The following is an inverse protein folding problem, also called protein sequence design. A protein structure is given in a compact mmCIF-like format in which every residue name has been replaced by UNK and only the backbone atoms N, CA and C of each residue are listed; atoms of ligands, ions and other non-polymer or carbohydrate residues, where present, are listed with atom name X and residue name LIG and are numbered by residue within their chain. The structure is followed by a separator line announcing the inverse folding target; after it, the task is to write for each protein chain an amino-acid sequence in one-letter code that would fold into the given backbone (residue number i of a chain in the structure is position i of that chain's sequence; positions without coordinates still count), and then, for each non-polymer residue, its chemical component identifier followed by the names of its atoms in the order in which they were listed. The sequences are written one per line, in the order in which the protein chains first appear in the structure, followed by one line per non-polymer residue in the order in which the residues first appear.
data_IF_659213344477
#
_entry.id   IF_659213344477
#
_cell.length_a   1.000
_cell.length_b   1.000
_cell.length_c   1.000
_cell.angle_alpha   90.00
_cell.angle_beta   90.00
_cell.angle_gamma   90.00
#
_symmetry.space_group_name_H-M   'P 1'
#
loop_
_entity.id
_entity.type
_entity.pdbx_description
1 polymer ?
#
# COMPACT_ATOMS: atom_id res chain seq x y z
N UNK A 1 -25.08 59.45 1.17
CA UNK A 1 -24.31 58.88 2.21
C UNK A 1 -24.57 57.62 2.34
N UNK A 2 -23.93 56.83 1.51
CA UNK A 2 -24.41 55.23 1.42
C UNK A 2 -22.85 54.60 1.59
N UNK A 3 -22.48 54.64 2.90
CA UNK A 3 -21.15 53.55 3.43
C UNK A 3 -21.26 51.95 2.87
N UNK A 4 -20.62 51.55 1.40
CA UNK A 4 -20.37 50.63 1.36
C UNK A 4 -19.23 49.65 2.02
N UNK A 5 -19.78 48.67 3.34
CA UNK A 5 -19.52 47.81 4.16
C UNK A 5 -19.04 46.50 3.05
N UNK A 6 -17.40 47.12 2.81
CA UNK A 6 -16.81 45.83 2.07
C UNK A 6 -16.85 44.75 2.86
N UNK A 7 -17.38 43.60 3.04
CA UNK A 7 -17.18 42.44 3.87
C UNK A 7 -16.23 41.62 2.87
N UNK A 8 -15.00 42.27 3.70
CA UNK A 8 -14.12 41.41 3.45
C UNK A 8 -14.40 40.01 3.66
N UNK A 9 -14.58 38.96 3.05
CA UNK A 9 -14.75 37.44 2.89
C UNK A 9 -13.08 37.33 3.24
N UNK A 10 -12.52 36.88 4.21
CA UNK A 10 -11.80 36.06 4.39
C UNK A 10 -11.80 35.13 4.06
N UNK A 11 -10.86 35.29 2.77
CA UNK A 11 -10.97 33.91 2.20
C UNK A 11 -9.95 32.59 3.00
N UNK A 12 -10.71 31.79 3.81
CA UNK A 12 -10.05 30.45 4.44
C UNK A 12 -9.10 30.26 3.50
N UNK A 13 -8.10 29.78 4.61
CA UNK A 13 -6.84 29.50 4.19
C UNK A 13 -7.39 27.44 3.71
N UNK A 14 -7.02 27.31 2.18
CA UNK A 14 -7.46 26.31 1.51
C UNK A 14 -6.63 25.30 2.26
N UNK A 15 -7.33 23.98 2.67
CA UNK A 15 -7.25 22.92 4.11
C UNK A 15 -7.04 23.41 5.53
N UNK A 16 -7.51 24.50 5.89
CA UNK A 16 -7.79 24.93 7.60
C UNK A 16 -8.32 24.25 8.12
N UNK A 17 -9.35 23.18 7.63
CA UNK A 17 -9.93 22.26 8.49
C UNK A 17 -9.16 20.87 9.11
N UNK A 18 -8.26 20.63 8.04
CA UNK A 18 -7.51 20.03 7.99
C UNK A 18 -5.69 20.28 9.26
N UNK A 19 -5.44 19.28 9.88
CA UNK A 19 -4.67 19.33 11.01
C UNK A 19 -3.27 18.13 10.76
N UNK A 20 -2.45 18.75 10.10
CA UNK A 20 -1.17 17.30 10.48
C UNK A 20 -0.63 17.65 11.73
N UNK A 21 -0.39 16.31 12.05
CA UNK A 21 -0.06 16.25 13.97
C UNK A 21 1.16 15.25 12.89
N UNK A 22 2.59 14.61 14.24
CA UNK A 22 2.90 13.30 13.84
C UNK A 22 2.64 12.74 14.15
N UNK A 23 1.66 12.50 14.70
CA UNK A 23 1.19 11.11 15.30
C UNK A 23 -0.13 11.13 14.20
N UNK A 24 -0.76 11.81 12.70
CA UNK A 24 -1.48 11.85 11.74
C UNK A 24 -2.47 12.93 11.72
N UNK A 25 -3.32 12.80 10.58
CA UNK A 25 -3.96 13.90 10.14
C UNK A 25 -5.13 13.80 10.64
N UNK A 26 -5.60 14.47 11.58
CA UNK A 26 -6.70 15.48 12.24
C UNK A 26 -7.84 16.34 11.27
N UNK A 27 -9.00 16.00 11.26
CA UNK A 27 -10.03 16.45 10.30
C UNK A 27 -11.22 17.21 11.28
N UNK A 28 -11.03 17.96 11.69
CA UNK A 28 -11.51 19.01 12.76
C UNK A 28 -13.10 18.86 12.89
N UNK A 29 -13.90 18.92 11.92
CA UNK A 29 -14.98 19.40 11.66
C UNK A 29 -15.82 17.39 11.96
N UNK A 30 -15.26 16.87 11.44
CA UNK A 30 -15.72 14.94 11.56
C UNK A 30 -14.86 14.76 12.90
N UNK A 31 -14.24 15.39 13.81
CA UNK A 31 -13.49 14.97 14.90
C UNK A 31 -12.83 13.66 15.16
N UNK A 32 -12.06 13.60 13.34
CA UNK A 32 -11.17 12.03 13.48
C UNK A 32 -9.97 12.34 13.12
N UNK A 33 -9.35 11.05 12.98
CA UNK A 33 -8.00 11.13 12.48
C UNK A 33 -8.17 10.04 11.31
N UNK A 34 -7.20 11.00 10.07
CA UNK A 34 -6.55 9.48 9.27
C UNK A 34 -5.31 8.77 9.87
N UNK A 35 -5.11 7.81 9.71
CA UNK A 35 -4.08 6.86 10.10
C UNK A 35 -3.42 7.15 11.17
N UNK A 36 -3.89 7.14 12.21
CA UNK A 36 -3.26 8.04 13.45
C UNK A 36 -2.30 7.01 13.59
N UNK A 37 -1.23 6.62 14.34
CA UNK A 37 -0.35 6.21 14.75
C UNK A 37 -0.07 5.62 15.89
N UNK A 38 -1.21 6.46 16.89
CA UNK A 38 -1.67 6.07 18.20
C UNK A 38 -3.25 6.11 18.41
N UNK A 39 -3.93 5.68 19.51
CA UNK A 39 -4.83 5.64 19.97
C UNK A 39 -6.08 6.12 19.75
N UNK A 40 -6.99 6.76 19.16
CA UNK A 40 -7.69 8.26 18.90
C UNK A 40 -9.04 7.44 19.12
N UNK A 41 -9.95 8.68 19.57
CA UNK A 41 -11.16 8.57 19.89
C UNK A 41 -12.03 7.82 18.48
N UNK A 42 -11.62 8.16 17.22
CA UNK A 42 -12.03 7.98 16.37
C UNK A 42 -10.95 8.18 14.88
N UNK A 43 -10.78 7.07 14.35
CA UNK A 43 -9.66 6.61 12.99
C UNK A 43 -10.22 6.47 11.71
N UNK A 44 -9.93 6.83 10.68
CA UNK A 44 -10.25 6.30 9.40
C UNK A 44 -9.01 5.94 8.99
N UNK A 45 -9.19 5.05 8.56
CA UNK A 45 -7.39 3.89 8.01
C UNK A 45 -7.98 3.45 6.69
N UNK A 46 -6.88 3.43 6.29
CA UNK A 46 -6.62 3.73 4.63
C UNK A 46 -6.30 2.36 3.87
N UNK A 47 -5.89 1.55 4.55
CA UNK A 47 -5.49 -0.05 4.21
C UNK A 47 -4.82 -0.23 5.66
N UNK A 48 -4.34 -1.94 5.52
CA UNK A 48 -4.35 -2.34 6.42
C UNK A 48 -3.05 -3.28 7.05
N UNK A 49 -1.95 -2.59 6.15
CA UNK A 49 -0.60 -2.22 7.13
C UNK A 49 -0.39 -1.87 8.67
N UNK A 50 0.71 -2.32 9.11
CA UNK A 50 1.00 -1.69 10.53
C UNK A 50 1.08 -0.55 10.69
N UNK A 51 1.63 0.11 10.16
CA UNK A 51 1.97 1.56 9.86
C UNK A 51 0.71 2.52 9.82
N UNK A 52 -0.11 2.07 8.99
CA UNK A 52 -1.61 2.97 8.68
C UNK A 52 -2.41 2.59 9.82
N UNK A 53 -2.93 1.12 9.77
CA UNK A 53 -3.47 0.64 10.47
C UNK A 53 -3.32 -0.08 12.15
N UNK A 54 -3.38 0.53 13.02
CA UNK A 54 -3.08 0.46 14.11
C UNK A 54 -4.15 -0.19 15.29
N UNK A 55 -4.38 -0.65 16.33
CA UNK A 55 -5.21 -1.19 17.64
C UNK A 55 -5.42 -0.11 18.51
N UNK A 56 -6.78 -0.48 18.80
CA UNK A 56 -6.73 -0.22 20.11
C UNK A 56 -7.68 1.78 20.09
N UNK A 57 -8.51 2.49 18.99
CA UNK A 57 -9.21 3.41 18.74
C UNK A 57 -10.14 3.08 19.24
N UNK A 58 -10.96 4.08 19.64
CA UNK A 58 -12.60 4.12 19.92
C UNK A 58 -13.57 3.39 18.77
N UNK A 59 -13.37 3.45 17.58
CA UNK A 59 -14.20 3.87 16.43
C UNK A 59 -13.15 3.84 15.49
N UNK A 60 -13.29 2.72 14.22
CA UNK A 60 -12.60 2.58 13.45
C UNK A 60 -13.64 2.79 12.24
N UNK A 61 -13.20 3.79 11.04
CA UNK A 61 -13.50 3.76 9.72
C UNK A 61 -13.02 3.12 8.74
N UNK A 62 -13.36 2.42 7.69
CA UNK A 62 -12.26 1.83 7.08
C UNK A 62 -13.38 0.56 5.51
N UNK A 63 -12.65 0.34 4.74
CA UNK A 63 -13.38 -0.94 3.99
C UNK A 63 -13.91 -2.06 4.48
N UNK A 64 -14.79 -3.13 4.13
CA UNK A 64 -14.64 -3.94 4.68
C UNK A 64 -13.52 -4.63 4.75
N UNK A 65 -13.02 -5.09 3.68
CA UNK A 65 -11.53 -6.32 3.94
C UNK A 65 -10.70 -5.16 4.67
N UNK A 66 -10.44 -4.13 4.82
CA UNK A 66 -9.37 -3.39 5.60
C UNK A 66 -9.48 -4.19 7.51
N UNK A 67 -10.86 -3.69 7.72
CA UNK A 67 -11.56 -3.81 8.99
C UNK A 67 -11.67 -5.42 9.50
N UNK A 68 -11.53 -6.45 8.32
CA UNK A 68 -11.02 -8.12 8.36
C UNK A 68 -9.95 -8.13 8.66
N UNK A 69 -9.18 -7.73 7.52
CA UNK A 69 -7.29 -7.79 8.26
C UNK A 69 -6.23 -7.22 9.51
N UNK A 70 -7.49 -5.78 10.17
CA UNK A 70 -7.53 -4.96 11.15
C UNK A 70 -7.66 -6.49 12.26
N UNK A 71 -8.96 -6.91 11.92
CA UNK A 71 -9.44 -8.03 13.32
C UNK A 71 -8.29 -9.29 13.15
N UNK A 72 -8.11 -9.55 11.79
CA UNK A 72 -7.33 -10.83 11.91
C UNK A 72 -5.49 -10.80 12.33
N UNK A 73 -5.34 -9.29 12.92
CA UNK A 73 -4.19 -8.96 13.10
C UNK A 73 -4.41 -8.67 14.69
N UNK A 74 -5.38 -8.15 14.97
CA UNK A 74 -5.54 -7.11 16.46
C UNK A 74 -6.57 -7.64 16.76
N UNK A 75 -7.26 -8.54 16.76
CA UNK A 75 -8.93 -8.98 17.43
C UNK A 75 -10.01 -8.01 16.62
N UNK A 76 -11.03 -8.28 16.87
CA UNK A 76 -12.11 -7.08 16.39
C UNK A 76 -12.20 -6.22 17.10
N UNK A 77 -12.50 -4.84 15.86
CA UNK A 77 -12.38 -3.42 16.27
C UNK A 77 -13.78 -3.27 16.42
N UNK A 78 -13.67 -2.36 16.62
CA UNK A 78 -15.58 -1.77 16.96
C UNK A 78 -15.25 -0.21 15.71
N UNK A 79 -15.22 -1.10 14.62
CA UNK A 79 -15.56 -0.92 13.29
C UNK A 79 -16.81 -0.45 12.30
N UNK A 80 -16.60 0.72 11.63
CA UNK A 80 -17.62 1.12 10.75
C UNK A 80 -17.21 0.88 9.20
N UNK A 81 -17.95 0.27 8.71
CA UNK A 81 -17.70 -0.12 7.11
C UNK A 81 -18.00 0.02 6.06
N UNK A 82 -17.37 1.04 5.54
CA UNK A 82 -17.88 1.57 4.43
C UNK A 82 -17.34 1.47 3.31
N UNK A 83 -18.14 1.03 2.29
CA UNK A 83 -17.79 0.51 0.85
C UNK A 83 -17.58 1.66 -0.12
N UNK A 84 -16.88 1.07 -1.08
CA UNK A 84 -16.16 2.25 -2.19
C UNK A 84 -17.02 2.98 -3.09
N UNK A 85 -18.85 2.53 -3.26
CA UNK A 85 -19.77 2.86 -3.49
C UNK A 85 -20.63 4.23 -2.56
N UNK A 86 -20.21 3.94 -1.30
CA UNK A 86 -20.85 4.84 -0.10
C UNK A 86 -19.98 6.20 0.15
N UNK A 87 -21.11 7.20 0.48
CA UNK A 87 -20.33 8.69 1.22
C UNK A 87 -21.10 8.56 2.46
N UNK A 88 -19.98 8.33 3.68
CA UNK A 88 -21.05 8.49 4.78
C UNK A 88 -20.47 9.97 5.31
N UNK A 89 -21.49 10.75 6.26
CA UNK A 89 -21.21 12.01 7.03
C UNK A 89 -20.87 11.48 8.15
N UNK A 90 -19.43 12.31 8.98
CA UNK A 90 -19.42 12.47 9.92
C UNK A 90 -18.96 13.70 10.40
N UNK A 91 -19.50 14.26 11.36
CA UNK A 91 -19.45 15.59 12.17
C UNK A 91 -20.14 16.20 10.89
N UNK A 92 -19.59 17.37 10.38
CA UNK A 92 -19.84 17.97 9.28
C UNK A 92 -19.26 17.75 8.00
N UNK A 93 -18.72 16.58 7.86
CA UNK A 93 -17.65 16.45 6.55
C UNK A 93 -18.42 14.81 5.99
N UNK A 94 -18.53 15.05 4.81
CA UNK A 94 -19.05 13.73 4.29
C UNK A 94 -17.76 12.96 3.49
N UNK A 95 -17.85 11.96 3.74
CA UNK A 95 -16.38 11.11 3.49
C UNK A 95 -16.97 9.79 2.55
N UNK A 96 -15.93 9.77 1.71
CA UNK A 96 -15.87 8.78 0.65
C UNK A 96 -14.51 7.81 0.79
N UNK A 97 -14.57 6.47 0.45
CA UNK A 97 -13.49 5.58 0.25
C UNK A 97 -13.39 5.43 -1.36
N UNK A 98 -12.11 5.54 -1.32
CA UNK A 98 -11.75 5.32 -3.17
C UNK A 98 -10.87 4.02 -3.12
N UNK A 99 -11.00 3.34 -3.89
CA UNK A 99 -9.98 2.67 -4.46
C UNK A 99 -8.31 2.79 -4.47
N UNK A 100 -7.18 2.70 -3.58
CA UNK A 100 -5.94 3.23 -3.99
C UNK A 100 -5.00 1.62 -4.49
N UNK A 101 -5.44 0.87 -4.96
CA UNK A 101 -4.86 -0.07 -5.67
C UNK A 101 -3.31 -0.69 -5.19
N UNK A 102 -3.45 -0.23 -3.80
CA UNK A 102 -2.43 -0.73 -2.79
C UNK A 102 -2.06 -2.38 -2.57
N UNK A 103 -3.10 -2.50 -1.64
CA UNK A 103 -3.37 -3.92 -1.41
C UNK A 103 -4.87 -3.93 -1.32
N UNK A 104 -5.42 -5.44 -0.42
CA UNK A 104 -7.05 -5.54 -0.57
C UNK A 104 -7.24 -4.73 0.51
N UNK A 105 -8.76 -3.82 0.23
CA UNK A 105 -9.50 -3.36 1.13
C UNK A 105 -8.83 -1.34 0.82
N UNK A 106 -7.71 -1.29 0.28
CA UNK A 106 -7.02 -0.04 0.37
C UNK A 106 -8.01 1.13 -0.09
N UNK A 107 -7.85 2.36 0.24
CA UNK A 107 -8.78 3.32 -0.14
C UNK A 107 -7.79 4.18 0.12
N UNK A 108 -7.83 5.48 -0.62
CA UNK A 108 -7.97 7.08 -0.84
C UNK A 108 -8.94 7.28 0.16
N UNK A 109 -9.04 8.02 0.77
CA UNK A 109 -9.92 8.60 1.56
C UNK A 109 -10.43 10.60 1.01
N UNK A 110 -11.51 10.46 0.27
CA UNK A 110 -11.76 11.69 0.00
C UNK A 110 -12.90 12.58 1.36
N UNK A 111 -12.35 13.53 1.79
CA UNK A 111 -12.90 14.51 2.60
C UNK A 111 -13.73 15.80 2.17
N UNK A 112 -14.93 15.82 1.95
CA UNK A 112 -15.57 16.97 1.59
C UNK A 112 -16.57 17.89 2.37
N UNK A 113 -15.88 18.98 2.79
CA UNK A 113 -16.06 20.00 3.60
C UNK A 113 -16.78 21.27 2.85
N UNK A 114 -17.64 22.23 3.58
CA UNK A 114 -17.91 23.61 2.55
C UNK A 114 -17.60 23.82 1.04
N UNK A 115 -17.58 22.59 -0.19
CA UNK A 115 -17.05 23.09 -1.34
C UNK A 115 -16.15 22.47 -0.96
N UNK A 116 -15.21 22.24 -0.53
CA UNK A 116 -13.66 22.29 -0.20
C UNK A 116 -13.75 20.79 -0.51
N UNK A 117 -12.70 20.36 -1.76
CA UNK A 117 -11.97 18.44 -1.70
C UNK A 117 -10.58 18.20 -1.11
N UNK A 118 -10.37 17.46 -0.65
CA UNK A 118 -9.20 16.94 -0.19
C UNK A 118 -8.94 15.44 -0.12
N UNK A 119 -7.97 15.03 -0.64
CA UNK A 119 -7.90 13.52 -0.97
C UNK A 119 -6.57 13.25 -0.22
N UNK A 120 -6.61 12.46 0.76
CA UNK A 120 -5.54 11.66 1.43
C UNK A 120 -5.38 10.11 1.04
N UNK A 121 -4.21 10.29 0.10
CA UNK A 121 -4.04 8.84 -0.72
C UNK A 121 -4.32 7.48 0.07
N UNK A 122 -2.98 7.84 1.32
CA UNK A 122 -2.58 6.96 2.07
C UNK A 122 -1.63 6.20 0.99
N UNK A 123 -1.27 4.56 0.97
CA UNK A 123 -0.27 4.37 -0.24
C UNK A 123 -1.49 3.59 -1.26
N UNK A 124 -0.53 3.99 -2.45
CA UNK A 124 -1.43 3.95 -3.60
C UNK A 124 -0.78 3.12 -4.64
N UNK A 125 -0.88 2.41 -5.54
CA UNK A 125 -0.59 1.92 -6.79
C UNK A 125 -1.24 2.17 -8.21
N UNK A 126 -0.94 2.96 -9.25
CA UNK A 126 -1.67 2.99 -10.55
C UNK A 126 -1.82 1.70 -11.27
N UNK A 127 -0.90 1.33 -11.22
CA UNK A 127 -0.77 -0.24 -12.20
C UNK A 127 -1.98 -1.27 -11.70
N UNK A 128 -2.67 -2.01 -12.73
CA UNK A 128 -3.15 -3.18 -11.73
C UNK A 128 -2.60 -4.38 -11.46
N UNK A 129 -3.42 -4.48 -9.56
CA UNK A 129 -2.67 -5.32 -8.78
C UNK A 129 -4.09 -6.44 -9.10
N UNK A 130 -4.00 -7.53 -9.51
CA UNK A 130 -4.99 -8.66 -9.59
C UNK A 130 -5.66 -9.41 -7.61
N UNK A 131 -4.88 -8.69 -7.22
CA UNK A 131 -5.41 -8.93 -5.86
C UNK A 131 -6.53 -7.94 -5.18
N UNK A 132 -6.32 -6.47 -5.54
CA UNK A 132 -7.28 -5.90 -5.21
C UNK A 132 -7.77 -4.94 -5.99
N UNK A 133 -8.63 -4.27 -5.87
CA UNK A 133 -9.71 -3.30 -6.76
C UNK A 133 -8.36 -2.02 -7.14
N UNK A 134 -8.56 -1.39 -8.71
CA UNK A 134 -7.76 -0.68 -9.14
C UNK A 134 -8.20 0.86 -8.34
N UNK A 135 -6.64 1.31 -8.78
CA UNK A 135 -7.00 2.93 -8.59
C UNK A 135 -7.86 3.52 -9.24
N UNK A 136 -8.48 4.60 -8.81
CA UNK A 136 -9.60 5.48 -9.38
C UNK A 136 -8.87 7.10 -9.07
N UNK A 137 -8.49 7.61 -10.32
CA UNK A 137 -8.31 9.17 -9.86
C UNK A 137 -9.60 9.99 -9.60
N UNK A 138 -9.12 10.44 -8.33
CA UNK A 138 -9.96 11.47 -7.61
C UNK A 138 -9.38 13.02 -7.44
N UNK A 139 -10.50 13.55 -8.63
CA UNK A 139 -10.13 14.99 -8.48
C UNK A 139 -10.27 15.92 -7.44
N UNK A 140 -9.56 16.88 -6.52
CA UNK A 140 -9.87 17.45 -5.50
C UNK A 140 -8.79 18.82 -5.41
N UNK A 141 -9.07 19.60 -4.16
CA UNK A 141 -8.14 20.60 -4.13
C UNK A 141 -7.00 20.46 -3.63
N UNK A 142 -6.66 19.79 -3.20
CA UNK A 142 -5.66 19.14 -1.66
C UNK A 142 -5.33 17.73 -1.81
N UNK A 143 -4.67 17.41 -2.68
CA UNK A 143 -3.70 15.91 -2.54
C UNK A 143 -3.11 15.91 -1.59
N UNK A 144 -3.19 15.05 -0.52
CA UNK A 144 -2.25 14.23 0.16
C UNK A 144 -1.41 12.82 -0.11
N UNK A 145 -0.50 13.02 -0.55
CA UNK A 145 0.13 11.73 -1.13
C UNK A 145 1.56 11.46 -0.32
N UNK A 146 1.78 9.39 -1.01
CA UNK A 146 3.03 9.31 -0.22
C UNK A 146 3.83 9.80 -1.43
N UNK A 147 4.88 9.20 -0.85
CA UNK A 147 6.55 9.48 -2.12
C UNK A 147 7.49 8.15 -2.01
N UNK A 148 6.80 7.22 -0.97
CA UNK A 148 7.91 6.06 -0.79
C UNK A 148 8.71 5.89 -1.97
N UNK A 149 8.58 5.84 -3.24
CA UNK A 149 9.43 5.89 -4.33
C UNK A 149 9.81 7.42 -5.04
N UNK A 150 9.79 8.14 -4.39
CA UNK A 150 9.52 9.49 -4.61
C UNK A 150 10.70 10.19 -5.47
N UNK A 151 11.86 9.55 -5.75
CA UNK A 151 13.10 9.47 -6.92
C UNK A 151 12.70 8.89 -8.58
N UNK A 152 13.19 10.28 -9.19
CA UNK A 152 13.32 9.28 -10.35
C UNK A 152 14.12 8.51 -11.02
N UNK A 153 14.91 7.94 -10.08
CA UNK A 153 15.85 6.27 -10.07
C UNK A 153 14.49 4.84 -10.04
N UNK A 154 13.69 5.09 -9.08
CA UNK A 154 12.55 4.68 -8.74
C UNK A 154 11.53 4.40 -10.01
N UNK A 155 11.45 3.69 -11.48
CA UNK A 155 10.81 3.65 -12.41
C UNK A 155 10.57 2.03 -12.26
N UNK A 156 9.70 1.59 -11.98
CA UNK A 156 9.50 0.12 -11.83
C UNK A 156 9.51 -0.86 -13.04
N UNK A 157 9.67 -2.13 -13.44
CA UNK A 157 9.55 -2.18 -15.02
C UNK A 157 8.12 -3.05 -14.62
N UNK A 158 7.52 -3.64 -16.02
CA UNK A 158 6.17 -4.00 -15.89
C UNK A 158 6.75 -5.82 -14.56
N UNK A 159 5.21 -5.73 -13.72
CA UNK A 159 5.16 -6.56 -13.16
C UNK A 159 5.10 -8.44 -13.82
N UNK A 160 4.49 -8.44 -14.68
CA UNK A 160 4.49 -9.47 -15.51
C UNK A 160 5.83 -9.71 -15.96
N UNK A 161 6.91 -9.32 -16.23
CA UNK A 161 8.21 -9.66 -16.62
C UNK A 161 8.81 -9.97 -15.61
N UNK A 162 8.74 -9.20 -14.84
CA UNK A 162 9.50 -9.83 -13.64
C UNK A 162 9.04 -11.28 -13.31
N UNK A 163 8.34 -11.55 -13.32
CA UNK A 163 7.26 -13.27 -13.09
C UNK A 163 7.98 -13.55 -14.08
N UNK A 164 8.32 -13.40 -15.21
CA UNK A 164 8.66 -14.33 -16.32
C UNK A 164 10.43 -14.76 -16.45
N UNK A 165 11.13 -13.85 -15.52
CA UNK A 165 11.84 -13.89 -15.19
C UNK A 165 12.10 -14.59 -14.18
N UNK A 166 11.40 -14.89 -13.22
CA UNK A 166 10.95 -15.99 -11.98
C UNK A 166 11.02 -17.06 -12.39
N UNK A 167 10.28 -17.09 -13.59
CA UNK A 167 9.64 -18.83 -14.44
C UNK A 167 10.64 -19.24 -15.02
N UNK A 168 11.43 -18.32 -15.85
CA UNK A 168 12.19 -18.95 -16.49
C UNK A 168 13.23 -19.37 -15.56
N UNK A 169 13.91 -18.73 -14.60
CA UNK A 169 15.00 -19.20 -13.76
C UNK A 169 14.49 -20.42 -12.65
N UNK A 170 13.09 -20.77 -12.61
CA UNK A 170 12.74 -22.33 -12.13
C UNK A 170 12.58 -22.57 -12.84
N UNK A 171 12.31 -22.72 -13.94
CA UNK A 171 12.97 -23.55 -15.49
C UNK A 171 14.27 -23.84 -16.40
N UNK A 172 14.82 -23.42 -15.81
CA UNK A 172 16.29 -23.15 -15.88
C UNK A 172 16.94 -24.27 -15.08
N UNK A 173 16.71 -24.18 -13.99
CA UNK A 173 17.00 -25.43 -12.69
C UNK A 173 16.18 -25.92 -12.22
N UNK A 174 15.43 -26.80 -12.72
CA UNK A 174 14.17 -27.81 -12.01
C UNK A 174 14.78 -28.70 -10.77
N UNK A 175 15.80 -28.76 -10.39
CA UNK A 175 16.58 -29.35 -9.20
C UNK A 175 16.72 -28.48 -8.26
N UNK A 176 16.04 -27.12 -8.07
CA UNK A 176 16.12 -26.00 -6.92
C UNK A 176 15.04 -25.79 -7.16
N UNK A 177 14.52 -24.94 -5.83
CA UNK A 177 13.38 -24.55 -6.00
C UNK A 177 13.55 -22.66 -5.88
N UNK A 178 12.80 -22.35 -6.01
CA UNK A 178 12.85 -20.56 -5.91
C UNK A 178 12.17 -20.21 -4.66
N UNK A 179 12.72 -19.78 -3.80
CA UNK A 179 11.91 -19.24 -2.74
C UNK A 179 12.15 -17.26 -2.74
N UNK A 180 11.03 -16.72 -2.70
CA UNK A 180 10.45 -15.57 -2.74
C UNK A 180 10.31 -15.19 -1.62
N UNK A 181 11.03 -13.95 -0.53
CA UNK A 181 10.77 -13.15 -0.34
C UNK A 181 9.81 -12.00 -0.24
N UNK A 182 8.62 -12.11 0.06
CA UNK A 182 7.41 -11.17 0.23
C UNK A 182 6.88 -10.54 1.59
N UNK A 183 6.29 -9.97 1.77
CA UNK A 183 5.70 -9.50 2.84
C UNK A 183 4.24 -10.44 2.97
N UNK A 184 3.74 -10.28 4.46
CA UNK A 184 2.75 -11.49 3.80
C UNK A 184 1.39 -10.62 3.65
N UNK A 185 1.03 -8.92 3.77
CA UNK A 185 0.01 -8.55 3.52
C UNK A 185 0.44 -7.88 1.81
N UNK A 186 -0.47 -8.21 1.02
CA UNK A 186 -0.41 -7.40 -0.05
C UNK A 186 0.21 -8.32 -1.06
N UNK A 187 1.97 -8.12 -0.68
CA UNK A 187 3.02 -8.65 -1.66
C UNK A 187 3.15 -9.90 -1.83
N UNK A 188 2.77 -10.88 -0.71
CA UNK A 188 2.75 -12.01 -1.38
C UNK A 188 1.35 -12.59 -2.24
N UNK A 189 0.25 -11.92 -1.92
CA UNK A 189 -1.00 -12.69 -2.80
C UNK A 189 -1.16 -11.64 -4.10
N UNK A 190 -0.48 -10.75 -4.31
CA UNK A 190 0.36 -10.20 -5.28
C UNK A 190 1.22 -11.01 -6.04
N UNK A 191 2.21 -11.69 -5.59
CA UNK A 191 2.90 -12.26 -6.63
C UNK A 191 2.08 -13.88 -7.16
N UNK A 192 1.56 -14.32 -5.88
CA UNK A 192 0.51 -15.39 -5.77
C UNK A 192 -0.02 -15.08 -7.76
N UNK A 193 -1.13 -13.60 -7.52
CA UNK A 193 -2.28 -13.87 -8.71
C UNK A 193 -0.94 -13.57 -10.41
N UNK A 194 -0.23 -13.06 -9.91
CA UNK A 194 0.60 -12.80 -11.14
C UNK A 194 1.16 -13.64 -11.26
N UNK A 195 1.94 -14.65 -11.14
CA UNK A 195 2.25 -16.43 -11.12
C UNK A 195 0.89 -17.18 -11.79
N UNK A 196 -0.26 -16.78 -11.32
CA UNK A 196 -1.50 -17.14 -11.89
C UNK A 196 -1.79 -17.36 -13.27
N UNK A 197 -1.80 -15.50 -13.15
CA UNK A 197 -1.78 -15.28 -14.59
C UNK A 197 -0.89 -15.14 -15.58
N UNK A 198 0.12 -15.94 -15.25
CA UNK A 198 1.41 -15.82 -16.61
C UNK A 198 0.89 -18.21 -16.24
N UNK A 199 0.16 -18.60 -16.42
CA UNK A 199 -0.33 -20.34 -16.22
C UNK A 199 0.18 -20.76 -15.42
N UNK A 200 1.02 -20.40 -14.36
CA UNK A 200 1.63 -21.34 -13.17
C UNK A 200 0.66 -21.91 -12.37
N UNK A 201 0.03 -23.01 -12.67
CA UNK A 201 -0.93 -23.99 -12.02
C UNK A 201 -0.96 -24.63 -11.04
N UNK A 202 0.57 -25.17 -10.95
CA UNK A 202 1.09 -26.16 -9.81
C UNK A 202 0.91 -25.59 -8.54
N UNK A 203 0.94 -26.42 -7.34
CA UNK A 203 0.88 -25.96 -6.27
C UNK A 203 2.31 -24.99 -5.56
N UNK A 204 1.75 -24.03 -5.16
CA UNK A 204 2.56 -22.74 -4.52
C UNK A 204 2.51 -22.66 -2.67
N UNK A 205 4.15 -23.27 -2.63
CA UNK A 205 4.36 -23.72 -1.32
C UNK A 205 4.11 -22.06 -0.48
N UNK A 206 3.84 -21.68 0.72
CA UNK A 206 3.91 -20.45 1.17
C UNK A 206 4.41 -21.08 3.07
N UNK A 207 5.32 -20.13 3.76
CA UNK A 207 5.92 -20.10 4.79
C UNK A 207 4.00 -20.07 5.88
N UNK A 208 4.55 -20.76 7.00
CA UNK A 208 3.26 -20.80 8.07
C UNK A 208 2.54 -18.58 8.32
N UNK A 209 3.99 -18.20 8.21
CA UNK A 209 3.21 -16.29 8.63
C UNK A 209 2.08 -16.53 7.47
N UNK A 210 2.20 -17.03 6.46
CA UNK A 210 1.70 -15.89 4.88
C UNK A 210 -0.18 -16.70 5.11
N UNK A 211 0.05 -18.08 5.75
CA UNK A 211 -1.22 -18.66 5.95
C UNK A 211 -2.38 -18.13 6.35
N UNK A 212 -2.46 -16.93 7.35
CA UNK A 212 -3.61 -16.43 8.37
C UNK A 212 -3.91 -15.43 7.07
N UNK A 213 -3.43 -14.47 6.24
CA UNK A 213 -3.92 -13.44 5.47
C UNK A 213 -3.81 -14.04 4.04
N UNK A 214 -3.10 -15.55 3.61
CA UNK A 214 -3.77 -15.88 2.72
C UNK A 214 -5.13 -16.34 2.23
N UNK A 215 -5.62 -17.29 3.56
CA UNK A 215 -6.71 -17.67 3.95
C UNK A 215 -7.77 -16.78 3.59
N UNK A 216 -7.98 -15.33 4.47
CA UNK A 216 -8.47 -13.93 4.47
C UNK A 216 -9.12 -13.52 3.27
N UNK A 217 -7.57 -13.82 2.47
CA UNK A 217 -7.88 -13.10 0.69
C UNK A 217 -8.78 -14.08 0.01
N UNK A 218 -8.79 -15.41 0.68
CA UNK A 218 -9.34 -16.35 -0.62
C UNK A 218 -10.90 -16.32 -0.16
N UNK A 219 -11.55 -15.97 1.06
CA UNK A 219 -12.10 -15.84 2.08
C UNK A 219 -13.06 -14.38 1.56
N UNK A 220 -12.43 -13.39 1.25
CA UNK A 220 -12.64 -12.35 0.29
C UNK A 220 -12.88 -12.09 -1.04
N UNK A 221 -12.68 -13.12 -1.42
CA UNK A 221 -12.60 -13.86 -2.96
C UNK A 221 -11.86 -13.80 -3.91
N UNK A 222 -10.11 -13.47 -3.42
CA UNK A 222 -9.52 -13.42 -4.13
C UNK A 222 -8.87 -15.33 -4.51
N UNK A 223 -8.98 -15.69 -5.54
CA UNK A 223 -9.28 -16.57 -6.02
C UNK A 223 -7.20 -17.23 -6.21
N UNK A 224 -6.66 -17.35 -5.21
CA UNK A 224 -4.99 -17.29 -4.81
C UNK A 224 -4.37 -18.64 -5.51
N UNK A 225 -5.29 -19.96 -5.60
CA UNK A 225 -5.70 -21.42 -5.72
C UNK A 225 -4.66 -22.19 -5.16
N UNK A 226 -4.30 -23.45 -5.58
CA UNK A 226 -3.69 -24.12 -4.79
C UNK A 226 -2.61 -23.58 -3.83
N UNK A 227 -2.79 -23.65 -2.49
CA UNK A 227 -1.74 -23.01 -1.67
C UNK A 227 -0.98 -24.43 -0.53
N UNK A 228 0.19 -24.73 -0.33
CA UNK A 228 0.49 -25.69 0.18
C UNK A 228 1.48 -25.60 1.60
N UNK A 229 1.42 -25.44 2.83
CA UNK A 229 2.48 -25.56 3.65
C UNK A 229 3.89 -25.97 3.34
N UNK A 230 5.10 -25.14 3.08
CA UNK A 230 6.21 -25.29 3.35
C UNK A 230 6.71 -26.06 3.94
N UNK A 231 6.37 -26.16 5.39
CA UNK A 231 6.99 -26.89 6.93
C UNK A 231 6.79 -28.29 7.13
N UNK A 232 5.69 -28.67 6.11
CA UNK A 232 5.51 -30.50 6.06
C UNK A 232 5.81 -30.96 5.06
N UNK A 233 5.99 -29.87 4.26
CA UNK A 233 6.58 -30.87 2.73
C UNK A 233 8.12 -31.67 2.88
N UNK A 234 7.96 -32.75 1.93
CA UNK A 234 9.49 -33.35 1.72
C UNK A 234 10.53 -32.15 0.96
N UNK A 235 11.72 -32.85 0.76
CA UNK A 235 12.07 -31.89 -0.34
C UNK A 235 12.29 -32.29 -1.77
N UNK A 236 11.73 -33.56 -1.55
CA UNK A 236 11.21 -33.95 -3.23
C UNK A 236 10.14 -33.14 -3.38
N UNK A 237 8.95 -32.88 -2.22
CA UNK A 237 7.60 -32.16 -3.03
C UNK A 237 8.41 -30.28 -3.38
N UNK A 238 9.51 -30.29 -2.51
CA UNK A 238 9.63 -28.74 -2.94
C UNK A 238 10.80 -28.49 -4.35
N UNK A 239 11.15 -29.32 -4.87
CA UNK A 239 11.61 -29.62 -5.84
C UNK A 239 11.35 -29.03 -6.89
N UNK A 240 11.66 -27.87 -8.17
CA UNK A 240 11.65 -27.24 -8.96
C UNK A 240 9.94 -26.44 -8.91
N UNK A 241 9.93 -26.01 -7.34
CA UNK A 241 8.23 -25.41 -6.98
C UNK A 241 9.04 -24.30 -6.78
N UNK A 242 7.20 -23.26 -6.18
CA UNK A 242 7.65 -21.85 -5.58
C UNK A 242 7.54 -22.02 -4.61
N UNK A 243 8.19 -21.21 -3.58
CA UNK A 243 7.90 -21.01 -2.09
C UNK A 243 8.20 -19.58 -2.06
N UNK A 244 6.97 -19.42 -1.23
CA UNK A 244 6.94 -17.89 -0.94
C UNK A 244 6.87 -17.63 1.14
N UNK A 245 7.55 -16.83 1.27
CA UNK A 245 8.26 -16.65 2.69
C UNK A 245 8.39 -14.96 3.37
N UNK A 246 8.00 -14.88 4.63
CA UNK A 246 8.48 -13.19 4.69
C UNK A 246 9.93 -13.02 4.66
N UNK A 247 10.07 -11.29 4.09
CA UNK A 247 11.41 -11.28 3.93
C UNK A 247 12.51 -11.59 5.01
N UNK A 248 12.16 -11.89 6.17
CA UNK A 248 12.93 -12.29 7.30
C UNK A 248 13.63 -13.22 7.32
N UNK A 249 12.26 -14.34 6.81
CA UNK A 249 12.85 -15.94 6.60
C UNK A 249 13.83 -16.64 5.80
N UNK A 250 14.34 -15.38 4.41
CA UNK A 250 14.75 -16.00 3.41
C UNK A 250 16.34 -16.71 3.91
N UNK A 251 16.46 -15.96 4.70
CA UNK A 251 17.95 -16.27 5.59
C UNK A 251 17.99 -16.84 6.65
N UNK A 252 16.82 -17.58 7.52
CA UNK A 252 16.58 -17.95 8.92
C UNK A 252 17.52 -19.52 8.49
N UNK A 253 16.80 -20.20 9.69
CA UNK A 253 17.02 -22.20 10.25
C UNK A 253 15.95 -22.78 9.11
N UNK A 254 15.02 -21.76 8.90
CA UNK A 254 13.89 -22.74 7.93
C UNK A 254 14.41 -22.91 6.63
N UNK A 255 15.13 -21.37 6.22
CA UNK A 255 15.16 -21.71 4.41
C UNK A 255 16.60 -22.92 4.53
N UNK A 256 17.19 -22.96 5.24
CA UNK A 256 17.92 -23.79 5.15
C UNK A 256 17.96 -25.30 5.29
N UNK A 257 16.84 -25.46 5.27
CA UNK A 257 16.34 -27.23 4.64
C UNK A 257 15.64 -27.27 4.20
N UNK A 258 15.45 -26.11 2.83
CA UNK A 258 14.95 -25.88 1.42
C UNK A 258 15.54 -26.87 0.88
N UNK A 259 15.29 -27.77 -0.71
CA UNK A 259 16.58 -28.16 -2.01
C UNK A 259 17.14 -26.97 -1.96
N UNK A 260 18.24 -26.60 -1.65
CA UNK A 260 19.11 -25.56 -2.78
C UNK A 260 18.22 -24.74 -2.95
N UNK A 261 17.54 -23.60 -2.52
CA UNK A 261 16.96 -22.45 -3.11
C UNK A 261 17.40 -21.31 -3.94
N UNK A 262 16.84 -21.17 -4.86
CA UNK A 262 17.37 -19.68 -5.30
C UNK A 262 16.93 -19.00 -4.47
N UNK A 263 17.09 -17.86 -4.10
CA UNK A 263 16.86 -16.82 -3.33
C UNK A 263 16.55 -15.44 -4.25
N UNK A 264 14.99 -15.01 -4.10
CA UNK A 264 14.58 -14.37 -4.85
C UNK A 264 13.87 -13.37 -3.57
N UNK A 265 13.70 -12.20 -4.34
CA UNK A 265 13.02 -10.71 -3.10
C UNK A 265 11.96 -10.23 -4.08
N UNK A 266 10.69 -9.86 -3.67
CA UNK A 266 9.67 -9.19 -4.65
C UNK A 266 9.60 -7.94 -3.30
N UNK A 267 10.59 -6.84 -4.15
CA UNK A 267 10.20 -5.09 -3.61
C UNK A 267 10.88 -4.77 -4.35
N UNK A 268 10.11 -2.84 -4.42
CA UNK A 268 10.32 -1.83 -5.11
C UNK A 268 11.86 -1.46 -5.07
N UNK A 269 12.41 -1.95 -3.77
CA UNK A 269 13.94 -1.35 -3.57
C UNK A 269 15.13 -2.61 -4.50
N UNK A 270 14.35 -3.28 -4.98
CA UNK A 270 15.46 -4.45 -5.59
C UNK A 270 15.93 -3.57 -6.58
N UNK A 271 15.25 -2.67 -7.27
CA UNK A 271 15.61 -1.91 -8.06
C UNK A 271 17.09 -1.10 -8.10
N UNK A 272 17.81 -1.10 -6.83
CA UNK A 272 18.96 -0.80 -5.93
C UNK A 272 19.58 -1.86 -5.88
N UNK A 273 21.13 -2.26 -6.99
CA UNK A 273 21.70 -3.53 -6.81
C UNK A 273 22.73 -3.56 -5.68
N UNK A 274 22.66 -2.33 -4.79
CA UNK A 274 23.32 -2.51 -3.38
C UNK A 274 22.75 -3.58 -2.39
N UNK A 275 20.95 -2.72 -2.17
CA UNK A 275 20.11 -3.44 -1.06
C UNK A 275 20.44 -4.72 -1.46
N UNK A 276 20.30 -5.31 -2.97
CA UNK A 276 19.90 -7.00 -3.04
C UNK A 276 21.41 -7.82 -2.90
N UNK A 277 22.25 -6.90 -3.34
CA UNK A 277 23.80 -7.95 -2.87
C UNK A 277 23.23 -7.96 -1.11
N UNK A 278 23.25 -6.94 -0.70
CA UNK A 278 23.43 -7.23 1.12
C UNK A 278 22.25 -7.72 1.72
N UNK A 279 21.37 -8.18 0.83
CA UNK A 279 20.30 -9.37 1.47
C UNK A 279 20.64 -11.10 0.64
N UNK A 280 21.99 -10.84 0.23
CA UNK A 280 22.28 -12.04 -0.35
C UNK A 280 21.24 -12.73 -1.44
N UNK A 281 20.85 -11.62 -2.34
CA UNK A 281 19.65 -12.44 -3.30
C UNK A 281 20.08 -12.64 -4.57
N UNK A 282 19.50 -13.71 -4.80
CA UNK A 282 20.41 -14.28 -6.52
C UNK A 282 18.84 -13.73 -7.39
N UNK A 283 17.59 -13.49 -6.94
CA UNK A 283 17.11 -12.77 -8.39
C UNK A 283 16.19 -12.28 -7.56
N UNK A 284 16.58 -10.58 -7.41
CA UNK A 284 15.86 -9.55 -7.42
C UNK A 284 14.90 -9.27 -8.00
N UNK A 285 13.52 -9.48 -7.70
CA UNK A 285 12.76 -8.99 -8.64
C UNK A 285 12.11 -7.57 -8.03
N UNK A 286 12.29 -6.78 -9.15
CA UNK A 286 11.66 -5.13 -9.23
C UNK A 286 9.60 -5.23 -9.08
N UNK A 287 9.22 -5.68 -7.96
CA UNK A 287 7.89 -5.95 -7.94
C UNK A 287 7.24 -4.65 -6.58
N UNK A 288 6.60 -4.02 -6.79
CA UNK A 288 6.34 -2.78 -5.91
C UNK A 288 4.52 -2.90 -5.93
N UNK A 289 4.00 -3.17 -4.44
CA UNK A 289 2.81 -2.30 -4.32
C UNK A 289 2.33 -0.71 -4.00
N UNK A 290 3.80 0.06 -4.32
CA UNK A 290 3.49 1.36 -4.01
C UNK A 290 3.80 1.99 -5.83
N UNK A 291 3.19 3.12 -5.66
CA UNK A 291 3.76 3.88 -7.17
C UNK A 291 5.21 4.46 -6.83
N UNK A 292 5.18 4.39 -8.68
CA UNK A 292 6.89 4.78 -8.56
C UNK A 292 6.97 6.20 -9.26
N UNK A 293 7.85 7.03 -9.66
CA UNK A 293 8.27 7.66 -9.51
C UNK A 293 7.26 8.66 -11.20
N UNK A 294 6.82 8.13 -11.93
CA UNK A 294 6.05 8.14 -13.14
C UNK A 294 4.63 8.35 -12.99
N UNK A 295 4.03 7.14 -11.91
CA UNK A 295 3.08 6.71 -11.25
C UNK A 295 2.33 8.00 -10.60
N UNK A 296 4.11 8.58 -9.45
CA UNK A 296 3.14 9.47 -8.51
C UNK A 296 3.16 10.97 -9.32
N UNK A 297 4.22 11.56 -10.27
CA UNK A 297 3.82 12.77 -11.02
C UNK A 297 2.91 12.96 -12.20
N UNK A 298 2.24 11.14 -12.75
CA UNK A 298 1.33 11.17 -13.36
C UNK A 298 -0.01 11.36 -12.49
N UNK A 299 -0.14 10.84 -11.30
CA UNK A 299 -1.22 10.97 -10.51
C UNK A 299 -1.30 12.02 -9.99
N UNK A 300 -0.28 13.07 -9.66
CA UNK A 300 -0.67 14.63 -9.49
C UNK A 300 -1.29 15.42 -11.08
N UNK A 301 -0.35 14.97 -12.08
CA UNK A 301 -1.50 16.13 -12.91
C UNK A 301 -2.72 15.42 -13.77
N UNK A 302 -2.93 14.73 -13.35
CA UNK A 302 -4.27 13.97 -13.86
C UNK A 302 -5.18 14.05 -12.38
N UNK A 303 -4.93 14.08 -10.98
CA UNK A 303 -5.78 15.05 -10.01
C UNK A 303 -6.37 16.17 -10.22
N UNK A 304 -5.26 17.08 -10.76
CA UNK A 304 -4.78 18.39 -11.03
C UNK A 304 -5.33 19.52 -9.83
N UNK A 305 -4.64 18.78 -8.26
CA UNK A 305 -4.81 19.77 -7.41
C UNK A 305 -4.64 20.94 -7.36
N UNK A 306 -4.60 21.96 -5.87
CA UNK A 306 -4.37 23.65 -6.61
C UNK A 306 -3.05 23.44 -5.49
N UNK A 307 -2.94 22.36 -4.10
CA UNK A 307 -2.03 22.21 -3.86
C UNK A 307 -1.64 20.49 -3.07
N UNK A 308 -0.50 20.08 -3.45
CA UNK A 308 -0.05 18.90 -3.24
C UNK A 308 0.94 18.77 -1.62
N UNK A 309 0.35 18.04 -0.43
CA UNK A 309 1.03 17.93 0.58
C UNK A 309 1.64 16.57 0.72
N UNK A 310 2.73 16.53 0.97
CA UNK A 310 3.99 15.00 0.64
C UNK A 310 3.94 14.50 1.64
N UNK A 311 3.75 13.13 1.79
CA UNK A 311 3.42 12.35 3.67
C UNK A 311 4.76 11.57 3.26
N UNK A 312 5.10 11.01 4.33
CA UNK A 312 6.40 10.10 4.22
C UNK A 312 7.35 9.70 2.49
N UNK A 313 8.30 9.50 2.93
CA UNK A 313 9.48 8.77 1.46
C UNK A 313 10.12 9.85 1.15
N UNK A 314 10.12 9.85 0.10
CA UNK A 314 11.47 10.65 -0.51
C UNK A 314 10.96 12.39 -1.10
N UNK A 315 10.28 13.25 -0.26
CA UNK A 315 9.61 14.43 -0.28
C UNK A 315 10.66 15.13 -0.98
N UNK A 316 12.24 15.07 -0.85
CA UNK A 316 12.49 16.66 -1.73
C UNK A 316 12.33 16.32 -3.41
N UNK A 317 12.57 15.44 -4.18
CA UNK A 317 12.57 15.38 -5.32
C UNK A 317 11.20 15.77 -6.52
N UNK A 318 10.03 15.35 -5.13
CA UNK A 318 8.62 15.31 -5.78
C UNK A 318 8.08 16.70 -4.98
N UNK A 319 8.63 17.20 -4.07
CA UNK A 319 8.98 18.88 -4.08
C UNK A 319 9.40 19.58 -5.02
N UNK A 320 9.96 19.10 -5.33
CA UNK A 320 11.12 19.98 -6.70
C UNK A 320 10.13 19.65 -7.86
N UNK A 321 9.48 18.42 -8.52
CA UNK A 321 9.27 18.49 -9.68
C UNK A 321 7.82 19.15 -9.44
N UNK A 322 7.01 19.57 -7.96
CA UNK A 322 5.95 20.02 -8.37
C UNK A 322 6.69 21.77 -7.96
N UNK A 323 7.33 22.22 -8.01
CA UNK A 323 7.95 23.20 -7.95
C UNK A 323 7.83 23.87 -9.02
N UNK A 324 8.72 22.80 -9.80
CA UNK A 324 8.97 23.33 -11.62
C UNK A 324 8.21 23.28 -12.66
N UNK A 325 6.78 22.49 -11.86
CA UNK A 325 5.52 22.29 -12.15
C UNK A 325 4.49 23.34 -11.93
N UNK A 326 4.99 24.40 -11.15
CA UNK A 326 4.00 25.54 -11.22
C UNK A 326 2.77 25.24 -10.14
N UNK A 327 3.20 23.78 -9.04
CA UNK A 327 2.11 23.25 -8.68
C UNK A 327 2.83 23.71 -6.99
N UNK A 328 1.90 24.02 -5.99
CA UNK A 328 1.97 24.72 -4.20
C UNK A 328 2.18 23.21 -4.02
N UNK A 329 3.39 23.10 -3.17
CA UNK A 329 3.55 21.50 -2.78
C UNK A 329 3.88 22.20 -1.54
N UNK A 330 4.11 21.56 -0.32
CA UNK A 330 4.33 21.29 1.00
C UNK A 330 4.51 19.80 1.76
N UNK A 331 5.88 19.82 2.47
CA UNK A 331 6.23 18.43 3.45
C UNK A 331 4.96 18.11 4.27
N UNK A 332 4.59 16.93 4.77
CA UNK A 332 4.02 16.73 6.21
C UNK A 332 4.91 15.91 6.72
N UNK A 333 5.58 16.36 8.07
CA UNK A 333 6.18 15.71 8.75
C UNK A 333 5.17 14.73 9.52
N UNK A 334 4.99 13.76 9.57
CA UNK A 334 3.91 12.50 10.08
C UNK A 334 4.91 11.55 10.99
N UNK A 335 5.00 10.73 11.76
CA UNK A 335 5.81 10.03 12.09
C UNK A 335 5.32 8.48 12.50
N UNK A 336 6.02 7.74 12.33
CA UNK A 336 5.12 6.25 12.48
C UNK A 336 5.00 5.66 10.96
N UNK A 337 5.23 6.26 10.25
CA UNK A 337 5.15 5.28 8.76
C UNK A 337 6.64 5.21 8.48
N UNK A 338 6.65 3.93 8.87
CA UNK A 338 8.28 3.01 8.15
C UNK A 338 8.02 2.59 7.12
N UNK A 339 9.02 2.51 6.23
CA UNK A 339 8.93 1.68 4.91
C UNK A 339 8.52 0.25 5.53
N UNK A 340 7.85 -0.34 4.87
CA UNK A 340 7.73 -2.18 5.73
C UNK A 340 8.75 -2.74 5.17
N UNK A 341 9.34 -1.92 3.90
CA UNK A 341 10.70 -2.43 2.71
C UNK A 341 12.33 -2.23 3.84
N UNK A 342 11.92 -1.77 4.77
CA UNK A 342 13.36 -1.88 5.75
C UNK A 342 13.38 -2.74 6.98
#
# INVERSE_FOLDING_TARGET
MGGSELTLAIMARLGSWIEPFPEGIYVRPADAWVDPSRPKARALVTHGHADHARGGHGEVWATPETLAIMATRYGEQNGQSVTYDESVRLGDVDISFVPAGHVLGSAQILLEYQGERIVVSGDYKRRNDPSCAPFVVTPCDIFITEATFGLPVFRHPDTGSEIDRLLHRLHAEPERCVLVGAYALGKAQRVIMELRRRGYDEPIYIHGALEQLCGLYEELGVPLGELRQATVASKADLQGKIILCPPGALNDRWSRRLPDPITAMASGWMRIRQRARQRNVELPLVISDHADWDELTQTIREVAPKEVWITHGREDALMHWCMTHQIKAKELNLVGYEDEDE
#
